data_IF_574074304685
#
_entry.id   IF_574074304685
#
_cell.length_a   1.000
_cell.length_b   1.000
_cell.length_c   1.000
_cell.angle_alpha   90.00
_cell.angle_beta   90.00
_cell.angle_gamma   90.00
#
_symmetry.space_group_name_H-M   'P 1'
#
loop_
_entity.id
_entity.type
_entity.pdbx_description
1 polymer ?
#
# COMPACT_ATOMS: atom_id res chain seq x y z
N UNK A 1 3.85 -33.09 -4.80
CA UNK A 1 4.29 -33.04 -3.85
C UNK A 1 3.23 -31.76 -2.95
N UNK A 2 2.70 -30.94 -2.20
CA UNK A 2 1.91 -29.79 -1.95
C UNK A 2 2.44 -28.41 -2.03
N UNK A 3 2.38 -27.77 -2.76
CA UNK A 3 2.86 -26.35 -2.53
C UNK A 3 2.24 -25.35 -1.79
N UNK A 4 3.36 -24.95 -0.77
CA UNK A 4 3.14 -23.95 0.12
C UNK A 4 3.37 -22.52 -0.13
N UNK A 5 2.51 -21.15 0.24
CA UNK A 5 3.31 -20.42 0.36
C UNK A 5 4.09 -20.19 1.14
N UNK A 6 5.56 -19.29 0.84
CA UNK A 6 6.21 -18.92 1.34
C UNK A 6 6.33 -18.41 2.88
N UNK A 7 5.22 -17.54 3.43
CA UNK A 7 4.71 -17.42 4.71
C UNK A 7 4.47 -18.81 5.80
N UNK A 8 3.68 -20.00 4.95
CA UNK A 8 3.49 -21.14 5.29
C UNK A 8 4.64 -22.09 5.70
N UNK A 9 5.13 -22.15 4.54
CA UNK A 9 7.02 -22.67 4.94
C UNK A 9 7.55 -22.26 5.82
N UNK A 10 7.74 -20.75 6.21
CA UNK A 10 8.62 -20.44 6.96
C UNK A 10 7.91 -20.77 8.31
N UNK A 11 6.40 -20.69 8.82
CA UNK A 11 5.55 -21.29 9.65
C UNK A 11 6.28 -22.81 10.33
N UNK A 12 6.13 -23.61 9.30
CA UNK A 12 6.88 -24.97 9.17
C UNK A 12 8.04 -25.32 9.68
N UNK A 13 8.75 -23.81 9.31
CA UNK A 13 10.65 -24.06 9.48
C UNK A 13 11.07 -24.51 8.24
N UNK A 14 10.67 -24.30 7.34
CA UNK A 14 11.20 -25.24 5.95
C UNK A 14 11.77 -24.47 5.20
N UNK A 15 11.76 -22.77 5.60
CA UNK A 15 11.74 -21.97 5.11
C UNK A 15 12.58 -20.91 6.09
N UNK A 16 13.76 -20.66 5.97
CA UNK A 16 14.28 -19.40 6.85
C UNK A 16 13.74 -17.61 6.31
N UNK A 17 12.94 -17.18 7.31
CA UNK A 17 12.69 -15.49 7.19
C UNK A 17 13.34 -14.73 5.78
N UNK A 18 14.17 -14.96 5.53
CA UNK A 18 15.44 -14.60 4.75
C UNK A 18 15.28 -14.87 3.07
N UNK A 19 15.33 -16.19 3.11
CA UNK A 19 14.80 -16.73 1.94
C UNK A 19 13.77 -17.05 1.34
N UNK A 20 12.71 -16.76 2.46
CA UNK A 20 11.15 -16.20 2.28
C UNK A 20 10.61 -15.05 1.23
N UNK A 21 11.94 -13.73 2.11
CA UNK A 21 11.56 -12.34 1.68
C UNK A 21 12.06 -12.64 0.25
N UNK A 22 13.70 -12.81 -0.36
CA UNK A 22 13.99 -12.85 -1.30
C UNK A 22 13.59 -13.82 -2.37
N UNK A 23 12.87 -14.99 -1.96
CA UNK A 23 12.04 -16.08 -2.83
C UNK A 23 10.98 -14.49 -3.11
N UNK A 24 10.10 -14.10 -2.43
CA UNK A 24 9.39 -13.10 -2.67
C UNK A 24 9.47 -12.57 -3.55
N UNK A 25 10.79 -11.60 -3.68
CA UNK A 25 11.19 -10.64 -4.59
C UNK A 25 11.58 -11.22 -5.62
N UNK A 26 12.46 -11.96 -6.00
CA UNK A 26 12.37 -12.49 -7.07
C UNK A 26 11.18 -12.57 -8.03
N UNK A 27 10.44 -13.46 -6.86
CA UNK A 27 8.99 -13.43 -7.95
C UNK A 27 7.85 -12.59 -7.77
N UNK A 28 8.08 -11.34 -7.71
CA UNK A 28 7.42 -9.99 -7.19
C UNK A 28 6.26 -10.45 -6.23
N UNK A 29 6.18 -10.92 -5.59
CA UNK A 29 5.32 -10.78 -4.88
C UNK A 29 4.88 -9.99 -3.42
N UNK A 30 5.88 -9.25 -3.72
CA UNK A 30 6.45 -8.14 -2.42
C UNK A 30 6.83 -7.20 -3.11
N UNK A 31 6.11 -5.74 -2.62
CA UNK A 31 6.26 -4.16 -3.34
C UNK A 31 7.49 -3.83 -3.09
N UNK A 32 8.64 -4.29 -2.93
CA UNK A 32 9.80 -3.82 -2.65
C UNK A 32 9.84 -3.46 -1.40
N UNK A 33 11.66 -3.04 -0.95
CA UNK A 33 12.03 -2.09 -0.30
C UNK A 33 12.00 -1.05 -0.35
N UNK A 34 11.27 0.36 -0.25
CA UNK A 34 11.55 2.10 -0.33
C UNK A 34 12.53 2.47 1.18
N UNK A 35 13.15 3.43 0.18
CA UNK A 35 14.42 4.10 1.38
C UNK A 35 13.33 5.64 1.68
N UNK A 36 12.92 5.56 2.72
CA UNK A 36 11.72 6.69 3.31
C UNK A 36 12.19 7.65 2.91
N UNK A 37 13.49 8.28 3.13
CA UNK A 37 14.10 9.87 2.66
C UNK A 37 14.26 10.22 1.27
N UNK A 38 14.56 8.98 0.41
CA UNK A 38 14.53 9.57 -1.03
C UNK A 38 13.49 9.02 -1.67
N UNK A 39 12.37 7.72 -1.58
CA UNK A 39 11.51 7.25 -2.09
C UNK A 39 12.36 6.32 -3.34
N UNK A 40 13.80 6.10 -3.16
CA UNK A 40 14.26 4.75 -4.25
C UNK A 40 14.20 3.59 -3.52
N UNK A 41 13.93 2.89 -4.49
CA UNK A 41 13.48 1.27 -4.34
C UNK A 41 14.85 0.87 -3.81
N UNK A 42 15.13 -0.25 -2.87
CA UNK A 42 16.31 -1.00 -2.42
C UNK A 42 15.76 -2.24 -2.67
N UNK A 43 16.77 -2.69 -3.13
CA UNK A 43 17.40 -4.46 -2.90
C UNK A 43 17.30 -5.39 -1.55
N UNK A 44 16.76 -6.23 -1.61
CA UNK A 44 16.73 -6.92 -0.27
C UNK A 44 18.15 -7.24 0.07
N UNK A 45 18.77 -7.35 -0.80
CA UNK A 45 20.20 -7.37 -0.17
C UNK A 45 21.26 -6.02 0.74
N UNK A 46 20.59 -4.82 0.06
CA UNK A 46 20.72 -3.60 0.88
C UNK A 46 19.93 -3.83 1.96
N UNK A 47 18.40 -3.88 2.07
CA UNK A 47 18.24 -3.94 3.73
C UNK A 47 18.22 -4.95 4.76
N UNK A 48 18.99 -6.27 3.82
CA UNK A 48 19.34 -7.46 4.64
C UNK A 48 20.04 -6.96 5.82
N UNK A 49 21.08 -5.89 6.11
CA UNK A 49 21.66 -5.73 7.31
C UNK A 49 20.62 -5.21 8.15
N UNK A 50 19.34 -4.65 8.24
CA UNK A 50 18.50 -4.11 9.13
C UNK A 50 17.29 -5.33 8.92
N UNK A 51 17.65 -6.61 8.45
CA UNK A 51 16.75 -7.48 8.50
C UNK A 51 17.22 -8.57 8.94
N UNK A 52 18.10 -8.84 9.69
CA UNK A 52 18.94 -10.14 10.43
C UNK A 52 17.92 -11.14 11.57
N UNK A 53 16.93 -10.16 11.81
CA UNK A 53 15.86 -10.76 12.94
C UNK A 53 15.01 -11.64 12.27
N UNK A 54 14.82 -12.77 12.56
CA UNK A 54 13.79 -14.07 12.13
C UNK A 54 12.06 -13.25 12.41
N UNK A 55 11.95 -12.41 13.29
CA UNK A 55 10.90 -12.07 13.75
C UNK A 55 10.26 -10.60 12.94
N UNK A 56 11.42 -9.72 12.33
CA UNK A 56 10.92 -9.08 11.40
C UNK A 56 10.90 -9.16 10.23
N UNK A 57 11.22 -10.43 9.51
CA UNK A 57 11.71 -10.72 8.86
C UNK A 57 10.20 -11.56 8.68
N UNK A 58 9.57 -12.55 9.29
CA UNK A 58 8.04 -12.81 9.30
C UNK A 58 7.26 -11.78 9.98
N UNK A 59 7.45 -10.50 10.32
CA UNK A 59 6.50 -9.43 10.10
C UNK A 59 6.42 -8.66 8.74
N UNK A 60 7.59 -8.56 8.23
CA UNK A 60 7.76 -8.41 6.60
C UNK A 60 6.66 -9.70 5.59
N UNK A 61 7.13 -10.20 5.56
CA UNK A 61 6.10 -11.59 5.03
C UNK A 61 4.57 -12.00 5.45
N UNK A 62 3.71 -11.27 6.55
CA UNK A 62 3.07 -11.45 6.98
C UNK A 62 1.85 -10.06 7.24
N UNK A 63 2.94 -9.07 6.35
CA UNK A 63 2.55 -8.04 6.08
C UNK A 63 1.34 -7.85 4.87
N UNK A 64 0.04 -7.95 4.79
CA UNK A 64 -0.94 -7.75 3.81
C UNK A 64 0.17 -6.92 2.79
N UNK A 65 -0.56 -6.72 1.60
CA UNK A 65 -0.14 -5.74 0.52
C UNK A 65 -0.45 -4.63 0.81
N UNK A 66 -0.51 -3.74 1.60
CA UNK A 66 -0.68 -2.65 2.32
C UNK A 66 0.59 -2.26 3.04
N UNK A 67 0.81 -1.16 2.62
CA UNK A 67 1.94 -0.23 3.58
C UNK A 67 1.73 -0.44 5.06
N UNK A 68 2.17 -1.88 5.53
CA UNK A 68 2.18 -2.20 6.62
C UNK A 68 2.97 -1.48 8.22
N UNK A 69 4.01 -0.73 7.50
CA UNK A 69 5.10 -0.07 8.73
C UNK A 69 6.22 0.15 7.99
N UNK A 70 7.21 1.46 8.82
CA UNK A 70 8.08 1.65 8.13
C UNK A 70 9.15 1.03 8.83
N UNK A 71 10.09 0.09 8.23
CA UNK A 71 11.50 -0.21 8.85
C UNK A 71 12.61 0.86 8.82
N UNK A 72 12.76 0.83 10.43
CA UNK A 72 13.76 1.42 10.99
C UNK A 72 14.95 0.94 11.03
N UNK A 73 15.86 1.13 10.33
CA UNK A 73 17.16 0.28 9.79
C UNK A 73 18.10 0.49 10.94
N UNK A 74 18.39 1.60 11.15
CA UNK A 74 19.16 1.58 13.00
C UNK A 74 18.75 1.43 13.98
N UNK A 75 17.40 0.90 14.44
CA UNK A 75 17.12 0.34 15.42
C UNK A 75 16.66 -0.93 15.01
N UNK A 76 16.79 -1.78 13.97
CA UNK A 76 16.11 -3.02 13.33
C UNK A 76 15.03 -2.94 13.72
N UNK A 77 14.04 -2.30 13.85
CA UNK A 77 12.66 -2.30 14.29
C UNK A 77 11.82 -2.08 12.88
N UNK A 78 10.05 -2.54 12.85
CA UNK A 78 9.26 -1.66 12.21
C UNK A 78 8.18 -1.06 13.22
N UNK A 79 8.32 0.15 13.19
CA UNK A 79 7.07 1.55 13.39
C UNK A 79 6.23 1.59 12.47
N UNK A 80 5.09 2.24 13.54
CA UNK A 80 3.94 2.76 12.81
C UNK A 80 4.17 4.05 11.84
N UNK A 81 3.40 4.44 10.77
CA UNK A 81 3.88 5.46 9.95
C UNK A 81 3.79 6.56 11.07
N UNK A 82 3.21 6.93 11.82
CA UNK A 82 2.72 7.89 12.88
C UNK A 82 4.18 8.31 13.53
N UNK A 83 4.86 7.07 14.02
CA UNK A 83 6.02 7.01 14.82
C UNK A 83 7.15 7.31 13.78
N UNK A 84 6.95 7.08 12.26
CA UNK A 84 8.18 7.31 11.67
C UNK A 84 8.20 8.41 11.27
N UNK A 85 6.36 9.06 11.04
CA UNK A 85 6.99 10.56 11.00
C UNK A 85 7.11 11.49 12.38
N UNK A 86 7.05 11.07 13.32
CA UNK A 86 7.58 11.80 14.52
C UNK A 86 9.10 11.62 15.08
N UNK A 87 9.45 10.79 14.44
CA UNK A 87 10.96 10.67 14.42
C UNK A 87 11.38 10.94 13.53
N UNK A 88 11.16 11.75 12.60
CA UNK A 88 11.44 12.09 11.33
C UNK A 88 12.56 10.79 9.90
N UNK A 89 11.94 9.66 10.03
CA UNK A 89 12.29 8.61 9.12
C UNK A 89 11.40 8.97 7.86
N UNK A 90 10.00 9.59 7.98
CA UNK A 90 9.07 9.68 7.18
C UNK A 90 9.16 11.70 7.57
N UNK A 91 9.16 12.74 5.97
CA UNK A 91 9.06 13.66 5.70
C UNK A 91 6.94 13.85 6.33
N UNK A 92 6.52 15.10 6.65
CA UNK A 92 5.35 14.99 7.15
C UNK A 92 4.33 14.90 6.31
N UNK A 93 4.84 15.21 4.63
CA UNK A 93 4.19 15.27 4.05
C UNK A 93 4.05 13.68 3.42
N UNK A 94 4.70 12.89 3.40
CA UNK A 94 4.52 11.89 2.76
C UNK A 94 4.22 10.72 4.15
N UNK A 95 4.06 11.13 5.79
CA UNK A 95 3.29 10.57 6.85
C UNK A 95 1.92 10.36 6.69
N UNK A 96 1.55 12.26 5.90
CA UNK A 96 0.36 12.39 5.91
C UNK A 96 -0.52 11.48 4.22
N UNK A 97 0.33 11.33 3.63
CA UNK A 97 -0.18 10.67 2.18
C UNK A 97 -0.14 8.76 2.79
N UNK A 98 0.71 8.73 3.56
CA UNK A 98 0.78 6.90 3.51
C UNK A 98 -0.36 6.68 4.78
N UNK A 99 -0.92 7.25 5.45
CA UNK A 99 -2.05 7.27 6.57
C UNK A 99 -2.81 7.14 5.40
N UNK A 100 -3.60 8.64 4.41
CA UNK A 100 -4.49 7.92 3.51
C UNK A 100 -4.45 7.23 2.92
N UNK A 101 -3.36 6.69 2.34
CA UNK A 101 -3.43 5.10 1.47
C UNK A 101 -3.67 3.79 2.30
N UNK A 102 -3.40 4.18 3.82
CA UNK A 102 -3.97 3.06 4.64
C UNK A 102 -5.10 2.84 4.75
N UNK A 103 -5.81 4.54 4.83
CA UNK A 103 -7.65 4.67 5.34
C UNK A 103 -7.88 4.14 3.70
N UNK A 104 -7.50 4.41 2.35
CA UNK A 104 -8.34 3.95 1.78
C UNK A 104 -8.32 2.58 1.21
N UNK A 105 -6.94 1.98 2.05
CA UNK A 105 -7.37 0.04 1.89
C UNK A 105 -7.94 -0.44 2.80
N UNK A 106 -8.97 -0.14 3.44
CA UNK A 106 -9.38 -0.66 4.58
C UNK A 106 -9.34 -0.28 6.31
N UNK A 107 -8.21 0.66 6.43
CA UNK A 107 -8.38 1.44 7.51
C UNK A 107 -6.39 1.51 8.12
N UNK A 108 -6.70 2.07 9.14
CA UNK A 108 -5.58 2.59 9.65
C UNK A 108 -4.68 1.29 10.37
N UNK A 109 -3.47 0.67 10.17
CA UNK A 109 -2.75 -0.30 10.52
C UNK A 109 -2.45 -0.41 12.17
N UNK A 110 -2.88 -1.09 13.00
CA UNK A 110 -2.37 -1.22 14.19
C UNK A 110 -1.30 -2.55 14.21
N UNK A 111 0.17 -2.25 14.47
CA UNK A 111 0.63 -2.83 14.10
C UNK A 111 1.43 -4.00 15.33
N UNK A 112 1.00 -3.59 16.80
CA UNK A 112 0.88 -4.53 18.05
C UNK A 112 -0.48 -6.00 17.62
N UNK A 113 -1.57 -5.36 17.23
CA UNK A 113 -2.27 -5.86 16.88
C UNK A 113 -2.50 -7.05 15.63
N UNK A 114 -1.98 -6.40 14.46
CA UNK A 114 -1.71 -6.98 13.72
C UNK A 114 -3.12 -6.92 12.37
N UNK A 115 -3.89 -5.89 12.99
CA UNK A 115 -5.16 -5.54 12.35
C UNK A 115 -5.15 -4.20 11.53
N UNK A 116 -5.93 -3.29 10.60
CA UNK A 116 -6.46 -2.36 10.40
C UNK A 116 -7.78 -2.16 10.93
N UNK A 117 -7.49 -0.56 11.81
CA UNK A 117 -9.03 -0.19 12.75
C UNK A 117 -9.04 0.84 11.74
N UNK A 118 -10.32 1.30 12.58
CA UNK A 118 -11.39 2.55 12.02
C UNK A 118 -10.20 3.92 12.73
N UNK A 119 -10.69 4.60 11.33
CA UNK A 119 -9.53 6.05 12.02
C UNK A 119 -9.70 6.39 13.37
N UNK A 120 -11.15 6.30 14.01
CA UNK A 120 -11.89 6.26 15.13
C UNK A 120 -10.73 5.72 16.59
N UNK A 121 -10.54 4.49 15.63
CA UNK A 121 -10.16 3.90 16.67
C UNK A 121 -8.43 3.88 16.67
N UNK A 122 -8.16 4.34 15.70
CA UNK A 122 -6.55 4.61 15.34
C UNK A 122 -6.43 5.88 16.48
N UNK A 123 -7.22 6.89 16.30
CA UNK A 123 -6.99 8.02 17.08
C UNK A 123 -6.82 7.85 18.70
N UNK A 124 -8.00 6.94 18.88
CA UNK A 124 -7.60 6.47 20.78
C UNK A 124 -6.29 6.12 20.80
N UNK A 125 -6.00 4.87 19.98
CA UNK A 125 -4.92 4.11 20.59
C UNK A 125 -3.91 5.02 19.91
N UNK A 126 -3.59 6.30 19.15
CA UNK A 126 -2.88 7.48 18.94
C UNK A 126 -1.90 6.77 17.59
N UNK A 127 -2.47 6.03 17.12
CA UNK A 127 -1.94 5.33 15.27
C UNK A 127 -2.44 6.33 14.66
N UNK A 128 -2.66 7.72 14.78
CA UNK A 128 -3.16 8.89 14.25
C UNK A 128 -2.89 10.17 14.77
N UNK A 129 -2.58 11.53 14.59
CA UNK A 129 -2.44 12.74 15.50
C UNK A 129 -4.01 13.41 15.46
N UNK A 130 -5.00 13.99 16.10
CA UNK A 130 -5.41 14.43 16.48
C UNK A 130 -5.85 15.29 15.40
N UNK A 131 -5.24 16.21 14.89
CA UNK A 131 -5.24 16.92 13.81
C UNK A 131 -6.00 16.35 12.22
N UNK A 132 -5.21 15.07 12.01
CA UNK A 132 -5.53 14.55 11.15
C UNK A 132 -6.78 13.71 11.11
N UNK A 133 -7.44 13.56 12.08
CA UNK A 133 -8.56 12.58 12.36
C UNK A 133 -9.96 13.07 11.47
N UNK A 134 -10.14 14.38 11.43
CA UNK A 134 -11.21 14.94 10.56
C UNK A 134 -11.05 14.25 9.06
N UNK A 135 -10.14 14.93 8.45
CA UNK A 135 -9.61 14.78 7.05
C UNK A 135 -9.92 13.16 6.95
N UNK A 136 -8.90 12.40 7.42
CA UNK A 136 -8.77 11.08 7.27
C UNK A 136 -11.01 10.25 8.01
N UNK A 137 -11.12 10.84 8.74
CA UNK A 137 -12.49 10.03 8.72
C UNK A 137 -13.44 10.58 7.49
N UNK A 138 -13.42 11.80 6.54
CA UNK A 138 -13.98 11.85 5.76
C UNK A 138 -13.89 10.78 4.18
N UNK A 139 -12.00 10.39 4.83
CA UNK A 139 -11.70 9.23 3.34
C UNK A 139 -12.32 8.21 3.68
N UNK A 140 -12.07 7.65 5.02
CA UNK A 140 -12.51 6.52 5.77
C UNK A 140 -14.47 6.72 4.92
N UNK A 141 -14.94 7.42 5.00
CA UNK A 141 -16.37 7.56 4.54
C UNK A 141 -16.64 7.18 3.38
N UNK A 142 -15.58 8.08 2.79
CA UNK A 142 -15.57 7.63 1.35
C UNK A 142 -15.16 5.97 0.66
N UNK A 143 -14.55 5.77 1.18
CA UNK A 143 -14.12 4.54 1.40
C UNK A 143 -15.63 3.11 1.48
N UNK A 144 -15.93 3.55 2.63
CA UNK A 144 -17.10 3.02 2.60
C UNK A 144 -18.81 3.34 1.53
N UNK A 145 -18.68 4.32 0.82
CA UNK A 145 -18.97 4.45 -0.55
C UNK A 145 -20.16 5.11 0.35
N UNK A 146 -20.39 5.65 1.18
CA UNK A 146 -21.13 7.29 1.38
C UNK A 146 -20.52 8.56 0.59
N UNK A 147 -22.04 9.08 0.10
CA UNK A 147 -21.79 10.65 -0.71
C UNK A 147 -20.76 11.62 0.04
N UNK A 148 -20.06 11.56 -0.56
CA UNK A 148 -19.26 12.77 -0.34
C UNK A 148 -18.40 13.59 -1.18
N UNK A 149 -18.21 14.50 -1.19
CA UNK A 149 -17.55 15.88 -1.99
C UNK A 149 -16.99 14.84 -3.68
N UNK A 150 -16.97 16.07 -4.34
CA UNK A 150 -15.87 15.21 -5.62
C UNK A 150 -14.63 14.86 -5.39
N UNK A 151 -13.87 16.12 -4.74
CA UNK A 151 -12.42 16.29 -4.43
C UNK A 151 -12.00 14.88 -3.55
N UNK A 152 -13.06 14.32 -2.53
CA UNK A 152 -12.20 13.55 -1.74
C UNK A 152 -12.90 12.34 -2.25
N UNK A 153 -14.07 12.14 -3.47
CA UNK A 153 -13.98 11.02 -4.26
C UNK A 153 -12.53 10.90 -5.55
N UNK A 154 -12.19 12.02 -5.66
CA UNK A 154 -11.27 11.75 -6.65
C UNK A 154 -9.84 11.85 -6.03
N UNK A 155 -9.73 11.85 -4.77
CA UNK A 155 -8.43 11.30 -3.27
C UNK A 155 -8.50 10.26 -3.43
N UNK A 156 -9.74 9.60 -2.47
CA UNK A 156 -9.67 8.25 -2.96
C UNK A 156 -9.70 7.12 -4.21
N UNK A 157 -9.78 7.39 -4.99
CA UNK A 157 -9.89 6.99 -6.57
C UNK A 157 -8.13 6.82 -6.67
N UNK A 158 -8.11 8.29 -7.05
CA UNK A 158 -6.31 8.50 -7.10
C UNK A 158 -5.25 7.79 -6.10
N UNK A 159 -5.71 7.46 -4.77
CA UNK A 159 -4.96 6.62 -3.83
C UNK A 159 -4.72 5.19 -4.28
N UNK A 160 -6.38 4.77 -4.31
CA UNK A 160 -6.44 3.28 -4.59
C UNK A 160 -5.69 2.72 -5.94
N UNK A 161 -5.64 3.80 -7.17
CA UNK A 161 -5.50 3.32 -8.62
C UNK A 161 -3.69 3.36 -8.73
N UNK A 162 -2.71 3.71 -7.45
CA UNK A 162 -1.69 3.57 -7.01
C UNK A 162 -1.34 2.16 -6.77
N UNK A 163 -2.11 1.56 -6.52
CA UNK A 163 -2.30 0.66 -5.59
C UNK A 163 -2.94 -0.74 -6.27
N UNK A 164 -3.75 -1.54 -5.75
CA UNK A 164 -4.76 -2.50 -6.69
C UNK A 164 -5.85 -2.76 -7.58
N UNK A 165 -6.14 -1.29 -7.70
CA UNK A 165 -6.96 -0.45 -8.25
C UNK A 165 -8.58 -0.30 -7.16
N UNK A 166 -9.42 0.12 -8.06
CA UNK A 166 -10.56 1.05 -7.24
C UNK A 166 -11.15 0.25 -6.51
N UNK A 167 -11.87 0.67 -5.05
CA UNK A 167 -12.25 -0.43 -4.56
C UNK A 167 -13.46 -0.47 -4.35
N UNK A 168 -14.42 -1.69 -4.93
CA UNK A 168 -15.71 -1.49 -4.74
C UNK A 168 -16.33 -1.88 -3.48
N UNK A 169 -17.31 -0.40 -3.01
CA UNK A 169 -17.38 -0.97 -1.54
C UNK A 169 -18.67 -1.77 -1.34
N UNK A 170 -19.30 -2.69 -2.27
CA UNK A 170 -19.92 -3.75 -1.71
C UNK A 170 -19.09 -5.01 -1.64
N UNK A 171 -18.39 -5.17 -2.42
CA UNK A 171 -17.64 -6.61 -2.45
C UNK A 171 -16.28 -6.69 -1.59
N UNK A 172 -15.77 -5.17 -1.75
CA UNK A 172 -14.47 -4.61 -0.65
C UNK A 172 -13.32 -5.49 -1.43
N UNK A 173 -13.57 -5.69 -3.35
CA UNK A 173 -12.62 -6.10 -3.89
C UNK A 173 -11.98 -4.74 -4.89
N UNK A 174 -10.86 -4.47 -5.11
CA UNK A 174 -9.99 -4.11 -5.81
C UNK A 174 -10.41 -4.69 -7.38
N UNK A 175 -11.07 -3.41 -8.38
CA UNK A 175 -11.14 -3.65 -9.42
C UNK A 175 -10.59 -2.43 -10.39
N UNK A 176 -9.78 -3.03 -11.65
CA UNK A 176 -8.83 -2.39 -12.61
C UNK A 176 -9.62 -1.15 -12.64
N UNK A 177 -8.83 0.12 -13.24
CA UNK A 177 -9.62 1.36 -13.41
C UNK A 177 -11.15 1.02 -14.70
N UNK A 178 -10.91 0.84 -15.73
CA UNK A 178 -11.69 0.14 -16.79
C UNK A 178 -13.08 -0.26 -16.01
N UNK A 179 -13.01 -1.52 -15.36
CA UNK A 179 -14.22 -2.07 -14.56
C UNK A 179 -14.90 -1.01 -13.80
N UNK A 180 -13.82 -0.22 -13.15
CA UNK A 180 -14.41 1.34 -12.20
C UNK A 180 -15.18 1.91 -12.76
N UNK A 181 -14.92 2.23 -13.84
CA UNK A 181 -15.90 3.16 -15.13
C UNK A 181 -16.75 2.36 -15.90
N UNK A 182 -16.87 1.28 -15.94
CA UNK A 182 -17.72 0.43 -16.22
C UNK A 182 -18.81 0.12 -15.23
N UNK A 183 -18.54 -0.25 -13.94
CA UNK A 183 -19.41 -0.15 -12.51
C UNK A 183 -19.73 1.12 -12.44
N UNK A 184 -19.57 2.03 -12.62
CA UNK A 184 -19.70 3.48 -12.13
C UNK A 184 -19.62 3.98 -10.89
N UNK A 185 -18.18 2.89 -10.32
CA UNK A 185 -16.94 3.58 -8.95
C UNK A 185 -16.60 4.96 -9.11
N UNK A 186 -15.82 5.27 -10.74
CA UNK A 186 -15.47 6.01 -10.77
C UNK A 186 -15.90 6.90 -12.13
N UNK A 187 -16.14 8.17 -12.01
CA UNK A 187 -16.87 9.17 -13.75
C UNK A 187 -15.67 8.97 -14.64
N UNK A 188 -15.95 8.85 -15.28
CA UNK A 188 -14.77 9.53 -16.81
C UNK A 188 -14.12 10.55 -16.50
N UNK A 189 -14.64 11.64 -15.88
CA UNK A 189 -13.66 12.60 -15.98
C UNK A 189 -12.51 12.90 -14.95
N UNK A 190 -13.08 12.00 -13.44
CA UNK A 190 -12.11 11.31 -12.83
C UNK A 190 -10.86 10.49 -13.02
N UNK A 191 -11.52 9.75 -13.65
CA UNK A 191 -10.40 8.79 -14.48
C UNK A 191 -9.66 9.39 -15.32
N UNK A 192 -10.04 10.29 -16.27
CA UNK A 192 -8.90 10.98 -17.10
C UNK A 192 -7.80 11.65 -15.82
N UNK A 193 -8.39 12.85 -14.51
CA UNK A 193 -7.55 13.33 -13.85
C UNK A 193 -6.53 12.57 -13.80
N UNK A 194 -6.49 11.12 -12.90
CA UNK A 194 -6.15 10.19 -12.62
C UNK A 194 -5.04 9.50 -13.37
N UNK A 195 -5.52 9.18 -14.85
CA UNK A 195 -4.38 8.82 -15.77
C UNK A 195 -3.48 9.72 -16.00
N UNK A 196 -3.95 11.03 -16.44
CA UNK A 196 -3.06 12.53 -16.31
C UNK A 196 -2.03 12.62 -15.40
N UNK A 197 -2.24 12.69 -14.38
CA UNK A 197 -1.46 12.63 -12.80
C UNK A 197 0.04 11.59 -13.03
N UNK A 198 -0.55 10.09 -13.02
CA UNK A 198 -0.29 9.24 -13.06
C UNK A 198 1.04 9.54 -14.74
N UNK A 199 0.35 9.79 -15.55
CA UNK A 199 1.73 10.32 -16.48
C UNK A 199 2.41 10.87 -16.34
N UNK A 200 2.10 12.13 -15.69
CA UNK A 200 3.17 12.68 -15.17
C UNK A 200 4.01 12.14 -14.24
N UNK A 201 3.94 11.37 -13.30
CA UNK A 201 4.50 10.63 -12.01
C UNK A 201 5.65 9.60 -13.24
N UNK A 202 5.31 9.55 -14.69
CA UNK A 202 6.48 8.43 -15.05
C UNK A 202 5.99 7.33 -15.91
N UNK A 203 4.05 6.87 -15.83
CA UNK A 203 3.59 5.63 -16.81
C UNK A 203 2.32 5.18 -15.71
N UNK A 204 1.36 4.45 -16.37
CA UNK A 204 0.20 4.30 -15.93
C UNK A 204 0.46 3.08 -15.62
N UNK A 205 -0.33 3.00 -14.28
CA UNK A 205 0.09 1.47 -13.43
C UNK A 205 -1.19 0.00 -14.03
N UNK A 206 -0.41 -0.78 -14.09
CA UNK A 206 -1.02 -1.87 -14.55
C UNK A 206 -1.45 -2.74 -13.73
N UNK A 207 -2.47 -2.54 -12.91
CA UNK A 207 -2.98 -3.35 -11.69
C UNK A 207 -2.92 -4.45 -11.84
N UNK A 208 -3.31 -5.36 -12.80
CA UNK A 208 -3.17 -6.84 -12.61
C UNK A 208 -1.73 -7.48 -12.39
N UNK A 209 -0.64 -6.77 -13.26
CA UNK A 209 0.84 -6.93 -12.91
C UNK A 209 1.04 -6.35 -12.38
N UNK A 210 0.73 -5.10 -11.24
CA UNK A 210 1.69 -4.41 -10.98
C UNK A 210 2.73 -3.18 -11.13
N UNK A 211 2.65 -3.58 -12.71
CA UNK A 211 3.87 -2.89 -13.27
C UNK A 211 3.42 -1.15 -13.37
N UNK A 212 4.55 -0.46 -13.60
CA UNK A 212 4.51 1.10 -14.29
C UNK A 212 4.61 0.69 -15.63
N UNK A 213 3.99 1.26 -16.53
CA UNK A 213 3.72 0.93 -18.24
C UNK A 213 4.63 2.46 -18.42
N UNK A 214 5.06 2.34 -19.47
CA UNK A 214 5.24 3.66 -20.01
C UNK A 214 4.04 4.43 -20.99
N UNK A 215 3.49 5.12 -21.30
CA UNK A 215 2.29 5.61 -22.70
C UNK A 215 2.31 4.86 -23.90
N UNK A 216 3.81 4.78 -23.96
CA UNK A 216 3.65 3.87 -25.64
C UNK A 216 3.58 2.03 -25.27
N UNK A 217 4.04 1.88 -24.49
CA UNK A 217 3.55 0.29 -24.11
C UNK A 217 1.80 -0.13 -23.52
N UNK A 218 1.19 0.89 -23.29
CA UNK A 218 -0.04 0.52 -22.83
C UNK A 218 -1.21 0.66 -24.31
N UNK A 219 -0.32 1.39 -25.35
CA UNK A 219 -1.46 1.15 -26.63
C UNK A 219 -0.75 -0.38 -27.82
N UNK A 220 -0.04 -0.77 -27.08
CA UNK A 220 0.39 -2.05 -28.27
C UNK A 220 -0.64 -3.47 -28.31
N UNK A 221 -1.40 -4.00 -29.27
CA UNK A 221 -2.63 -3.98 -29.82
C UNK A 221 -2.55 -5.27 -29.00
N UNK A 222 -3.48 -5.96 -28.62
CA UNK A 222 -3.33 -7.65 -27.92
C UNK A 222 -3.59 -8.73 -29.07
N UNK A 223 -3.13 -8.31 -30.48
CA UNK A 223 -3.21 -8.95 -31.31
C UNK A 223 -1.36 -8.75 -32.47
N UNK A 224 -1.44 -9.87 -31.55
CA UNK A 224 -0.16 -10.27 -32.51
C UNK A 224 0.34 -12.05 -32.50
#
# INVERSE_FOLDING_TARGET
GNKLLPDDAVAQGLLSGYMAVKIMAEANLFGGFLDASSGASLTVDEVTPGLEDEDLMWRVLQSDKTLSGVLDVDKNCVCSITQAGQTGLLDPNTTVRLLEAQVVSGGIVDLRRNEKVSVTTAAKLGLIEEGQKEELMVLESAFKGKNVDSAVSLNKASLQLQMDGVVDPETKSPVPLEQAIQNKLIKPDEAYKVLTKQVAEGGIVHHPSGLRLSVSECWLPKDL
#
